data_IF_288831092862
#
_entry.id   IF_288831092862
#
_cell.length_a   1.000
_cell.length_b   1.000
_cell.length_c   1.000
_cell.angle_alpha   90.00
_cell.angle_beta   90.00
_cell.angle_gamma   90.00
#
_symmetry.space_group_name_H-M   'P 1'
#
loop_
_entity.id
_entity.type
_entity.pdbx_description
1 polymer ?
#
# COMPACT_ATOMS: atom_id res chain seq x y z
N UNK A 1 37.47 -15.84 16.88
CA UNK A 1 37.09 -14.72 15.77
C UNK A 1 35.95 -14.57 16.14
N UNK A 2 35.01 -14.05 16.06
CA UNK A 2 33.90 -13.46 15.25
C UNK A 2 33.96 -11.99 14.81
N UNK A 3 33.72 -11.51 13.36
CA UNK A 3 34.10 -10.29 12.42
C UNK A 3 33.13 -9.62 12.30
N UNK A 4 33.65 -8.45 12.74
CA UNK A 4 32.64 -7.19 12.01
C UNK A 4 31.48 -7.24 11.50
N UNK A 5 30.82 -5.96 11.35
CA UNK A 5 29.93 -5.38 10.32
C UNK A 5 28.56 -4.58 10.81
N UNK A 6 27.94 -3.24 11.38
CA UNK A 6 28.56 -2.41 11.31
C UNK A 6 27.33 -0.94 10.68
N UNK A 7 27.06 -0.27 12.18
CA UNK A 7 26.28 0.14 12.30
C UNK A 7 26.81 1.86 10.82
N UNK A 8 25.54 2.05 10.62
CA UNK A 8 25.18 3.54 10.03
C UNK A 8 23.90 4.32 10.26
N UNK A 9 24.30 5.26 11.15
CA UNK A 9 23.83 6.80 11.98
C UNK A 9 23.91 7.56 10.83
N UNK A 10 23.06 8.40 10.12
CA UNK A 10 23.12 9.27 10.09
C UNK A 10 21.96 10.65 10.19
N UNK A 11 21.82 11.75 10.41
CA UNK A 11 21.40 12.95 11.15
C UNK A 11 20.51 14.10 10.39
N UNK A 12 19.85 14.56 10.68
CA UNK A 12 19.58 16.31 10.91
C UNK A 12 19.21 16.32 9.51
N UNK A 13 17.51 17.29 9.58
CA UNK A 13 17.35 18.45 10.18
C UNK A 13 17.65 19.49 9.64
N UNK A 14 16.93 20.18 9.09
CA UNK A 14 17.15 22.32 8.36
C UNK A 14 17.31 22.28 7.58
N UNK A 15 16.62 22.67 6.38
CA UNK A 15 16.93 23.67 5.17
C UNK A 15 16.01 23.93 4.46
N UNK A 16 14.87 24.94 4.39
CA UNK A 16 14.57 26.11 4.17
C UNK A 16 14.04 26.32 2.75
N UNK A 17 12.88 26.51 1.97
CA UNK A 17 12.46 27.79 0.88
C UNK A 17 12.81 27.03 -0.49
N UNK A 18 11.60 26.66 -1.32
CA UNK A 18 12.20 27.85 -2.54
C UNK A 18 12.87 27.17 -3.68
N UNK A 19 12.43 26.51 -4.56
CA UNK A 19 12.37 26.60 -6.20
C UNK A 19 13.26 25.29 -6.44
N UNK A 20 12.23 24.73 -7.87
CA UNK A 20 12.73 23.95 -8.82
C UNK A 20 13.94 23.06 -9.17
N UNK A 21 13.08 21.75 -9.47
CA UNK A 21 13.84 21.43 -9.43
C UNK A 21 13.26 20.24 -11.19
N UNK A 22 13.42 21.46 -12.33
CA UNK A 22 13.48 20.29 -13.50
C UNK A 22 15.05 20.02 -14.24
N UNK A 23 14.53 19.00 -14.79
CA UNK A 23 15.90 18.60 -15.69
C UNK A 23 16.94 18.34 -14.70
N UNK A 24 17.69 17.10 -14.96
CA UNK A 24 18.25 16.01 -15.92
C UNK A 24 18.77 15.02 -15.21
N UNK A 25 19.06 13.89 -16.52
CA UNK A 25 20.20 12.53 -16.80
C UNK A 25 18.65 11.61 -16.71
N UNK A 26 18.12 10.55 -17.24
CA UNK A 26 18.18 10.28 -18.34
C UNK A 26 19.32 8.51 -18.13
N UNK A 27 18.41 7.54 -17.34
CA UNK A 27 19.08 6.22 -17.99
C UNK A 27 17.35 5.26 -17.74
N UNK A 28 17.33 4.22 -18.54
CA UNK A 28 16.76 3.32 -18.32
C UNK A 28 14.95 3.44 -18.08
N UNK A 29 13.85 2.75 -18.55
CA UNK A 29 13.64 2.17 -20.14
C UNK A 29 12.58 1.14 -20.19
N UNK A 30 11.62 1.94 -20.92
CA UNK A 30 10.48 1.31 -21.31
C UNK A 30 10.49 0.66 -22.61
N UNK A 31 9.78 -0.90 -22.56
CA UNK A 31 10.24 -1.62 -23.67
C UNK A 31 8.39 -1.91 -23.80
N UNK A 32 8.18 -1.62 -25.01
CA UNK A 32 7.04 -1.69 -25.34
C UNK A 32 6.71 -3.08 -25.87
N UNK A 33 5.32 -3.39 -25.22
CA UNK A 33 4.28 -4.11 -25.90
C UNK A 33 3.64 -4.13 -27.13
N UNK A 34 4.27 -5.12 -28.46
CA UNK A 34 3.25 -5.12 -29.37
C UNK A 34 3.64 -6.20 -30.23
N UNK A 35 2.70 -6.96 -30.30
CA UNK A 35 2.12 -8.34 -30.76
C UNK A 35 2.83 -8.14 -32.17
N UNK A 36 3.67 -9.50 -32.67
CA UNK A 36 3.58 -10.49 -33.76
C UNK A 36 3.47 -11.51 -33.82
N UNK A 37 2.42 -11.77 -34.40
CA UNK A 37 2.12 -13.11 -34.75
C UNK A 37 3.09 -13.53 -35.70
N UNK A 38 3.70 -15.02 -35.54
CA UNK A 38 4.48 -15.67 -36.68
C UNK A 38 3.69 -16.97 -36.67
N UNK A 39 3.19 -16.98 -38.03
CA UNK A 39 2.13 -18.24 -38.45
C UNK A 39 3.18 -19.17 -39.78
N UNK A 40 3.38 -20.20 -38.86
CA UNK A 40 4.37 -21.13 -39.88
C UNK A 40 3.68 -21.59 -40.86
N UNK A 41 3.88 -21.25 -41.75
CA UNK A 41 3.21 -21.51 -43.35
C UNK A 41 4.56 -22.86 -43.62
N UNK A 42 4.38 -24.17 -43.92
CA UNK A 42 4.85 -24.69 -44.53
C UNK A 42 4.59 -24.67 -46.31
N UNK A 43 5.67 -24.29 -46.95
CA UNK A 43 5.71 -24.64 -48.54
C UNK A 43 5.70 -25.71 -49.04
N UNK A 44 4.50 -26.05 -49.66
CA UNK A 44 4.41 -27.24 -51.11
C UNK A 44 5.36 -26.40 -51.99
N UNK A 45 6.14 -27.37 -52.41
CA UNK A 45 7.30 -27.40 -53.92
C UNK A 45 6.75 -28.60 -54.38
N UNK A 46 6.19 -28.02 -56.06
CA UNK A 46 5.94 -29.11 -57.08
C UNK A 46 7.37 -28.97 -57.73
N UNK A 47 7.64 -29.72 -58.49
CA UNK A 47 8.45 -29.91 -59.69
C UNK A 47 9.17 -31.49 -59.68
N UNK A 48 9.24 -31.76 -61.54
CA UNK A 48 8.45 -32.04 -62.11
C UNK A 48 8.84 -33.75 -63.00
N UNK A 49 8.10 -34.56 -63.75
CA UNK A 49 7.99 -35.19 -64.21
C UNK A 49 9.59 -35.69 -65.51
N UNK A 50 9.70 -36.81 -65.80
CA UNK A 50 10.93 -37.03 -66.42
C UNK A 50 11.17 -38.67 -66.38
N UNK A 51 10.63 -39.66 -67.44
CA UNK A 51 11.06 -41.06 -67.90
C UNK A 51 12.65 -41.42 -67.84
N UNK A 52 11.88 -42.49 -67.89
CA UNK A 52 12.97 -43.78 -68.24
C UNK A 52 13.64 -44.40 -67.93
N UNK A 53 13.92 -45.91 -68.07
CA UNK A 53 14.36 -46.97 -68.33
C UNK A 53 14.00 -47.99 -67.73
N UNK A 54 13.76 -49.21 -68.10
CA UNK A 54 13.83 -50.77 -68.10
C UNK A 54 15.10 -51.21 -67.55
N UNK A 55 14.84 -52.33 -66.51
CA UNK A 55 15.71 -53.13 -66.57
C UNK A 55 15.39 -54.43 -66.03
N UNK A 56 15.05 -55.23 -65.67
CA UNK A 56 15.16 -56.41 -64.52
C UNK A 56 16.41 -57.65 -65.71
N UNK A 57 16.33 -58.87 -64.68
CA UNK A 57 15.75 -59.22 -63.41
C UNK A 57 17.08 -59.68 -63.18
N UNK A 58 16.93 -59.46 -61.62
CA UNK A 58 17.89 -60.89 -61.22
C UNK A 58 17.55 -61.71 -59.55
N UNK A 59 17.27 -62.41 -59.31
CA UNK A 59 16.45 -63.68 -58.38
C UNK A 59 18.18 -63.72 -57.77
N UNK A 60 18.87 -63.45 -56.31
CA UNK A 60 19.97 -63.99 -56.02
C UNK A 60 19.95 -64.36 -54.51
N UNK A 61 20.23 -64.75 -53.90
CA UNK A 61 19.80 -66.24 -52.80
C UNK A 61 19.49 -65.21 -51.69
N UNK A 62 18.06 -65.72 -50.48
CA UNK A 62 17.82 -65.94 -49.09
C UNK A 62 19.16 -66.42 -48.48
N UNK A 63 19.99 -65.60 -47.69
CA UNK A 63 20.80 -65.87 -47.04
C UNK A 63 20.06 -65.84 -45.47
N UNK A 64 19.59 -66.93 -44.70
CA UNK A 64 19.13 -66.82 -43.33
C UNK A 64 19.92 -66.29 -42.30
N UNK A 65 19.28 -65.69 -41.61
CA UNK A 65 19.24 -65.43 -39.95
C UNK A 65 20.28 -65.40 -39.69
N UNK A 66 21.01 -64.45 -38.95
CA UNK A 66 22.06 -64.06 -37.76
C UNK A 66 21.80 -62.61 -37.04
N UNK A 67 21.66 -61.52 -38.08
CA UNK A 67 21.90 -60.60 -37.34
C UNK A 67 20.40 -59.28 -37.54
N UNK A 68 19.10 -59.66 -37.96
CA UNK A 68 18.36 -59.16 -37.86
C UNK A 68 17.13 -58.74 -36.62
N UNK A 69 17.85 -60.07 -36.12
CA UNK A 69 17.10 -60.49 -34.34
C UNK A 69 17.70 -59.17 -33.74
N UNK A 70 19.04 -58.52 -33.84
CA UNK A 70 19.78 -58.25 -32.45
C UNK A 70 19.28 -56.50 -32.96
N UNK A 71 19.47 -56.42 -34.47
CA UNK A 71 18.71 -54.79 -34.69
C UNK A 71 17.11 -54.44 -34.14
N UNK A 72 16.23 -55.62 -34.09
CA UNK A 72 14.94 -55.38 -33.95
C UNK A 72 14.53 -55.64 -32.27
N UNK A 73 15.91 -56.36 -31.55
CA UNK A 73 15.92 -56.26 -29.99
C UNK A 73 16.39 -54.95 -29.62
N UNK A 74 16.78 -54.01 -30.18
CA UNK A 74 17.60 -52.58 -29.98
C UNK A 74 16.21 -52.13 -30.28
N UNK A 75 15.91 -52.05 -31.56
CA UNK A 75 14.82 -51.06 -31.20
C UNK A 75 13.41 -51.50 -30.26
N UNK A 76 13.61 -52.70 -29.84
CA UNK A 76 12.01 -52.77 -28.97
C UNK A 76 13.09 -52.41 -27.35
N UNK A 77 14.42 -52.70 -27.42
CA UNK A 77 14.90 -52.06 -26.02
C UNK A 77 14.45 -50.39 -25.89
N UNK A 78 14.70 -49.86 -26.84
CA UNK A 78 14.47 -48.19 -27.56
C UNK A 78 13.21 -47.97 -27.14
N UNK A 79 12.32 -48.80 -27.67
CA UNK A 79 10.58 -48.26 -27.56
C UNK A 79 10.61 -48.63 -25.96
N UNK A 80 11.05 -49.80 -25.23
CA UNK A 80 10.33 -50.14 -23.91
C UNK A 80 11.03 -48.67 -23.08
N UNK A 81 12.73 -48.33 -23.52
CA UNK A 81 12.97 -47.47 -22.80
C UNK A 81 11.76 -45.55 -22.96
N UNK A 82 11.65 -45.94 -24.21
CA UNK A 82 10.86 -43.99 -24.39
C UNK A 82 9.44 -44.50 -23.44
N UNK A 83 8.69 -45.47 -23.35
CA UNK A 83 7.40 -45.65 -22.76
C UNK A 83 7.77 -44.85 -21.34
N UNK A 84 8.54 -45.32 -20.34
CA UNK A 84 8.48 -45.14 -18.92
C UNK A 84 9.15 -43.34 -19.08
N UNK A 85 9.63 -42.74 -19.92
CA UNK A 85 10.07 -41.28 -19.97
C UNK A 85 8.38 -39.96 -20.34
N UNK A 86 7.70 -40.90 -21.24
CA UNK A 86 6.28 -40.44 -21.59
C UNK A 86 5.70 -39.81 -20.66
N UNK A 87 5.26 -41.43 -19.69
CA UNK A 87 4.37 -41.26 -18.42
C UNK A 87 5.08 -40.46 -17.26
N UNK A 88 6.39 -40.55 -17.53
CA UNK A 88 7.02 -38.80 -16.27
C UNK A 88 6.90 -37.55 -17.05
N UNK A 89 6.92 -37.50 -18.36
CA UNK A 89 6.49 -36.43 -18.91
C UNK A 89 5.23 -36.08 -18.85
N UNK A 90 4.03 -36.97 -18.98
CA UNK A 90 2.65 -36.70 -18.55
C UNK A 90 2.49 -36.49 -16.75
N UNK A 91 3.64 -36.63 -16.44
CA UNK A 91 3.16 -36.30 -14.75
C UNK A 91 3.81 -35.20 -14.70
N UNK A 92 4.95 -34.74 -14.99
CA UNK A 92 5.34 -33.39 -15.04
C UNK A 92 4.52 -32.40 -15.50
N UNK A 93 3.57 -33.00 -16.70
CA UNK A 93 3.00 -32.11 -16.92
C UNK A 93 1.74 -31.35 -16.81
N UNK A 94 1.38 -32.45 -15.75
CA UNK A 94 0.18 -32.38 -14.94
C UNK A 94 0.34 -31.76 -13.53
N UNK A 95 1.37 -31.97 -12.89
CA UNK A 95 2.24 -31.24 -11.58
C UNK A 95 2.44 -29.72 -12.55
N UNK A 96 2.64 -29.74 -13.67
CA UNK A 96 3.16 -28.10 -14.04
C UNK A 96 1.85 -27.39 -14.13
N UNK A 97 0.46 -28.18 -14.64
CA UNK A 97 -0.66 -27.65 -15.07
C UNK A 97 -1.51 -27.45 -13.57
N UNK A 98 -1.12 -28.30 -12.69
CA UNK A 98 -1.84 -27.66 -11.21
C UNK A 98 -0.76 -26.72 -10.66
N UNK A 99 0.35 -26.53 -10.69
CA UNK A 99 1.14 -25.09 -10.41
C UNK A 99 0.96 -24.18 -10.59
N UNK A 100 0.39 -23.78 -12.41
CA UNK A 100 -0.28 -22.61 -12.87
C UNK A 100 -1.62 -22.34 -12.42
N UNK A 101 -2.27 -23.31 -11.87
CA UNK A 101 -3.47 -23.00 -11.42
C UNK A 101 -3.79 -22.79 -10.25
N UNK A 102 -2.69 -23.04 -8.71
CA UNK A 102 -2.53 -22.98 -8.05
C UNK A 102 -1.60 -20.98 -8.08
N UNK A 103 -0.92 -21.04 -8.65
CA UNK A 103 -0.44 -19.24 -8.91
C UNK A 103 -1.57 -18.91 -9.39
N UNK A 104 -2.37 -18.68 -10.33
CA UNK A 104 -3.92 -17.95 -10.85
C UNK A 104 -4.47 -17.68 -9.60
N UNK A 105 -4.70 -18.74 -8.64
CA UNK A 105 -5.51 -18.42 -7.18
C UNK A 105 -4.74 -17.44 -6.40
N UNK A 106 -3.42 -18.12 -6.39
CA UNK A 106 -2.42 -17.00 -5.38
C UNK A 106 -2.94 -15.48 -6.32
N UNK A 107 -2.72 -15.41 -7.30
CA UNK A 107 -2.11 -13.73 -7.83
C UNK A 107 -3.77 -13.40 -7.62
N UNK A 108 -4.63 -13.91 -8.19
CA UNK A 108 -6.27 -13.92 -7.67
C UNK A 108 -6.30 -13.15 -6.28
N UNK A 109 -6.15 -13.85 -5.32
CA UNK A 109 -6.21 -13.53 -3.81
C UNK A 109 -5.23 -12.37 -3.24
N UNK A 110 -4.08 -12.34 -4.00
CA UNK A 110 -3.54 -11.35 -3.72
C UNK A 110 -3.63 -9.63 -4.11
N UNK A 111 -4.20 -9.81 -5.71
CA UNK A 111 -5.06 -9.06 -6.17
C UNK A 111 -5.85 -7.97 -5.17
N UNK A 112 -6.80 -9.10 -4.60
CA UNK A 112 -7.96 -8.73 -4.19
C UNK A 112 -7.25 -8.00 -2.52
N UNK A 113 -6.49 -9.14 -2.37
CA UNK A 113 -5.92 -8.54 -1.08
C UNK A 113 -5.39 -6.72 -0.93
N UNK A 114 -4.91 -6.94 -2.17
CA UNK A 114 -4.17 -5.70 -2.25
C UNK A 114 -5.32 -4.31 -2.59
N UNK A 115 -6.40 -4.30 -2.98
CA UNK A 115 -7.72 -3.87 -3.51
C UNK A 115 -8.14 -3.13 -2.14
N UNK A 116 -8.03 -4.29 -1.40
CA UNK A 116 -8.63 -4.07 0.16
C UNK A 116 -8.08 -3.54 1.22
N UNK A 117 -6.22 -3.52 0.80
CA UNK A 117 -6.12 -2.84 1.53
C UNK A 117 -5.73 -1.53 1.11
N UNK A 118 -5.84 -0.88 -0.04
CA UNK A 118 -6.05 0.16 -0.69
C UNK A 118 -7.20 1.13 -0.48
N UNK A 119 -8.25 0.38 -0.27
CA UNK A 119 -9.65 0.78 0.37
C UNK A 119 -9.44 1.27 2.18
N UNK A 120 -8.67 0.62 2.69
CA UNK A 120 -8.70 0.80 4.19
C UNK A 120 -8.19 2.11 4.11
N UNK A 121 -6.77 2.00 3.46
CA UNK A 121 -5.20 2.97 3.27
C UNK A 121 -6.30 4.39 3.16
N UNK A 122 -6.95 4.43 1.96
CA UNK A 122 -7.88 5.25 1.27
C UNK A 122 -8.84 5.79 2.56
N UNK A 123 -9.93 4.82 3.36
CA UNK A 123 -10.63 5.26 4.37
C UNK A 123 -10.18 5.91 5.34
N UNK A 124 -8.60 5.26 5.80
CA UNK A 124 -8.10 5.73 7.14
C UNK A 124 -7.34 7.16 6.79
N UNK A 125 -7.37 7.13 5.90
CA UNK A 125 -6.51 9.14 5.19
C UNK A 125 -8.09 9.62 5.49
N UNK A 126 -8.86 9.63 4.78
CA UNK A 126 -10.12 9.97 5.13
C UNK A 126 -10.54 10.43 6.39
N UNK A 127 -11.00 9.29 7.04
CA UNK A 127 -10.79 9.43 8.91
C UNK A 127 -10.23 10.49 9.54
N UNK A 128 -8.84 10.22 9.24
CA UNK A 128 -7.65 11.20 9.91
C UNK A 128 -7.63 12.63 9.76
N UNK A 129 -8.23 12.60 8.47
CA UNK A 129 -8.23 14.62 7.84
C UNK A 129 -9.98 14.78 8.68
N UNK A 130 -10.65 14.19 8.70
CA UNK A 130 -12.40 14.48 9.81
C UNK A 130 -11.66 14.67 10.92
N UNK A 131 -11.24 13.66 11.40
CA UNK A 131 -10.55 14.09 12.50
C UNK A 131 -9.87 15.08 13.30
N UNK A 132 -9.09 15.87 12.02
CA UNK A 132 -8.49 16.77 12.36
C UNK A 132 -8.73 17.96 12.30
N UNK A 133 -10.10 18.04 11.17
CA UNK A 133 -11.01 19.01 11.01
C UNK A 133 -11.62 19.46 12.11
N UNK A 134 -12.70 18.53 12.79
CA UNK A 134 -13.21 17.97 14.18
C UNK A 134 -12.46 18.76 15.02
N UNK A 135 -11.26 18.20 15.31
CA UNK A 135 -10.96 18.66 16.55
C UNK A 135 -10.62 20.25 15.98
N UNK A 136 -10.10 20.93 15.35
CA UNK A 136 -9.59 22.48 15.02
C UNK A 136 -11.32 23.61 15.26
N UNK A 137 -12.21 23.05 14.81
CA UNK A 137 -13.65 23.44 14.89
C UNK A 137 -13.44 22.99 16.63
N UNK A 138 -13.50 22.40 17.17
CA UNK A 138 -13.89 22.08 18.56
C UNK A 138 -13.06 23.20 19.61
N UNK A 139 -11.63 23.33 18.86
CA UNK A 139 -10.81 23.97 19.72
C UNK A 139 -11.28 25.31 19.21
N UNK A 140 -11.59 25.54 18.16
CA UNK A 140 -12.36 27.00 17.84
C UNK A 140 -14.12 27.39 18.73
N UNK A 141 -14.27 26.47 18.80
CA UNK A 141 -15.34 26.50 19.97
C UNK A 141 -15.05 26.84 21.21
N UNK A 142 -14.15 26.10 21.90
CA UNK A 142 -13.63 26.33 23.13
C UNK A 142 -13.08 27.97 23.60
N UNK A 143 -12.07 27.88 22.74
CA UNK A 143 -11.79 29.51 22.57
C UNK A 143 -12.78 30.53 22.85
N UNK A 144 -13.70 30.12 21.98
CA UNK A 144 -14.65 31.21 22.01
C UNK A 144 -15.48 31.33 23.30
N UNK A 145 -15.83 29.90 24.03
CA UNK A 145 -16.49 29.68 24.89
C UNK A 145 -15.54 30.22 25.94
N UNK A 146 -15.08 30.30 25.73
CA UNK A 146 -14.04 30.78 27.29
C UNK A 146 -13.40 32.46 27.20
N UNK A 147 -13.72 32.91 25.93
CA UNK A 147 -13.38 34.24 25.74
C UNK A 147 -15.26 34.63 26.30
N UNK A 148 -16.32 34.29 25.70
CA UNK A 148 -17.59 34.62 26.06
C UNK A 148 -17.19 34.40 27.66
N UNK A 149 -17.11 33.77 28.48
CA UNK A 149 -16.87 33.66 29.95
C UNK A 149 -16.14 34.08 30.70
N UNK A 150 -14.76 34.84 30.35
CA UNK A 150 -14.03 35.96 30.70
C UNK A 150 -14.64 37.62 30.09
N UNK A 151 -15.66 37.30 29.05
CA UNK A 151 -16.55 38.75 29.06
C UNK A 151 -17.77 38.68 30.03
N UNK A 152 -18.49 37.75 29.90
CA UNK A 152 -19.81 37.34 31.40
C UNK A 152 -18.79 37.66 32.32
N UNK A 153 -17.79 37.51 33.00
CA UNK A 153 -17.62 37.84 34.09
C UNK A 153 -16.56 38.94 34.62
N UNK A 154 -15.75 39.45 33.59
CA UNK A 154 -15.06 41.02 33.08
C UNK A 154 -16.05 41.76 34.61
N UNK A 155 -16.80 42.00 34.71
CA UNK A 155 -17.48 42.79 35.47
C UNK A 155 -17.91 42.24 36.66
N UNK A 156 -17.64 40.80 37.56
CA UNK A 156 -18.52 40.49 38.55
C UNK A 156 -16.92 40.53 39.23
N UNK A 157 -17.19 40.97 40.53
CA UNK A 157 -15.84 40.95 41.29
C UNK A 157 -16.06 39.64 42.59
N UNK A 158 -15.58 39.12 43.02
CA UNK A 158 -14.92 37.91 43.95
C UNK A 158 -14.50 38.10 44.84
N UNK A 159 -15.42 38.23 46.20
CA UNK A 159 -14.73 38.43 47.20
C UNK A 159 -14.59 37.17 48.20
N UNK A 160 -13.80 36.75 48.59
CA UNK A 160 -13.10 35.37 49.47
C UNK A 160 -12.80 35.74 50.60
N UNK A 161 -13.50 34.52 51.34
CA UNK A 161 -13.13 35.08 53.04
C UNK A 161 -13.69 36.00 53.71
N UNK A 162 -14.91 35.88 53.69
CA UNK A 162 -16.32 36.88 54.37
C UNK A 162 -16.86 35.84 55.01
N UNK A 163 -16.96 36.28 56.25
CA UNK A 163 -17.31 34.91 57.19
C UNK A 163 -18.57 34.62 56.94
N UNK A 164 -19.29 33.42 56.86
CA UNK A 164 -20.72 33.16 56.84
C UNK A 164 -21.66 33.60 58.01
N UNK A 165 -22.64 34.41 57.43
CA UNK A 165 -23.64 35.04 58.02
C UNK A 165 -22.90 36.47 58.65
N UNK A 166 -22.36 37.47 58.26
CA UNK A 166 -22.00 38.35 58.58
C UNK A 166 -22.95 39.49 57.09
N UNK A 167 -23.29 39.08 55.93
CA UNK A 167 -23.64 39.31 55.14
C UNK A 167 -25.77 38.81 54.61
N UNK A 168 -26.10 38.28 55.17
CA UNK A 168 -27.40 37.23 55.27
C UNK A 168 -28.08 38.30 54.76
N UNK A 169 -28.38 39.56 55.94
CA UNK A 169 -29.48 40.49 55.98
C UNK A 169 -29.60 41.69 54.97
N UNK A 170 -28.34 42.16 55.21
CA UNK A 170 -28.13 43.44 54.21
C UNK A 170 -26.12 43.11 53.62
N UNK A 171 -26.19 42.66 51.94
CA UNK A 171 -25.20 42.95 51.39
C UNK A 171 -24.99 44.11 51.16
N UNK A 172 -25.68 45.00 51.10
CA UNK A 172 -25.27 46.65 50.19
C UNK A 172 -24.34 46.56 51.40
N UNK A 173 -25.14 47.50 52.35
CA UNK A 173 -24.21 47.98 53.54
C UNK A 173 -23.30 47.16 54.01
N UNK A 174 -22.81 45.83 54.10
CA UNK A 174 -21.40 45.27 53.95
C UNK A 174 -20.57 46.51 52.99
N UNK A 175 -21.08 45.72 51.89
CA UNK A 175 -20.21 46.29 50.58
C UNK A 175 -19.77 47.93 50.98
N UNK A 176 -20.87 48.50 50.85
CA UNK A 176 -20.53 49.88 51.11
C UNK A 176 -19.36 50.48 52.42
N UNK A 177 -19.75 49.12 53.93
CA UNK A 177 -18.55 49.77 54.74
C UNK A 177 -17.36 48.96 54.47
N UNK A 178 -17.41 48.09 53.45
CA UNK A 178 -16.22 47.59 53.12
C UNK A 178 -15.39 48.34 51.97
N UNK A 179 -15.89 48.97 51.17
CA UNK A 179 -15.52 50.05 49.73
C UNK A 179 -14.64 51.37 51.31
N UNK A 180 -15.82 51.74 51.89
CA UNK A 180 -15.02 52.92 52.52
C UNK A 180 -13.65 52.75 53.94
N UNK A 181 -13.90 51.33 54.30
CA UNK A 181 -12.64 50.95 54.71
C UNK A 181 -12.00 50.71 54.08
N UNK A 182 -11.57 49.86 52.76
CA UNK A 182 -10.37 49.59 52.08
C UNK A 182 -10.07 51.13 51.14
N UNK A 183 -10.85 51.49 50.38
CA UNK A 183 -10.75 53.01 49.80
C UNK A 183 -10.34 54.02 50.49
N UNK A 184 -10.90 54.32 51.67
CA UNK A 184 -10.58 55.50 52.43
C UNK A 184 -12.13 56.65 52.36
N UNK A 185 -12.31 56.99 53.18
CA UNK A 185 -13.82 57.63 53.54
C UNK A 185 -13.66 59.76 52.47
N UNK A 186 -12.35 59.69 51.99
CA UNK A 186 -11.53 60.64 51.76
C UNK A 186 -12.32 60.61 50.13
N UNK A 187 -11.91 59.31 49.44
CA UNK A 187 -12.64 59.13 48.00
C UNK A 187 -14.06 59.01 47.91
N UNK A 188 -14.77 58.70 49.00
CA UNK A 188 -16.30 58.29 48.69
C UNK A 188 -17.22 59.77 49.34
N UNK A 189 -16.67 61.14 49.73
CA UNK A 189 -16.88 62.39 50.23
C UNK A 189 -18.02 62.74 49.22
N UNK A 190 -18.13 62.50 47.85
CA UNK A 190 -19.27 62.98 47.15
C UNK A 190 -20.35 61.34 46.99
N UNK A 191 -21.47 61.65 47.27
CA UNK A 191 -22.24 60.82 47.46
C UNK A 191 -22.37 60.47 45.77
N UNK A 192 -22.17 58.74 46.10
CA UNK A 192 -22.35 57.71 45.58
C UNK A 192 -24.09 57.95 45.11
N UNK A 193 -25.14 58.48 45.00
CA UNK A 193 -26.21 57.81 43.85
C UNK A 193 -26.49 56.88 43.16
N UNK A 194 -26.53 55.65 44.10
CA UNK A 194 -26.91 54.19 42.99
C UNK A 194 -28.52 54.86 42.59
N UNK A 195 -28.19 54.48 41.46
CA UNK A 195 -29.72 54.32 40.59
C UNK A 195 -29.98 52.72 39.97
#
# INVERSE_FOLDING_TARGET
MPSNGGKFICPKAFLSLVGDCCTFCAKCGKSDKNQAKLQFDRRKTSGPAGDGAELGPEKGPYIASGEEQDLHQILVAMQHSLTPTDGKIDSLSYRMDRMTEHLDKHAKHLNQSDRRVSEVEDGQTELVTSQVKLNKELNSLRLKVDDLEALSRRNNLRIVGVAEYTAIDNMEGFIEQLLVQLLGCATFSDLLVME
#
